data_IF_482089793831
#
_entry.id   IF_482089793831
#
_cell.length_a   1.000
_cell.length_b   1.000
_cell.length_c   1.000
_cell.angle_alpha   90.00
_cell.angle_beta   90.00
_cell.angle_gamma   90.00
#
_symmetry.space_group_name_H-M   'P 1'
#
loop_
_entity.id
_entity.type
_entity.pdbx_description
1 polymer ?
#
# COMPACT_ATOMS: atom_id res chain seq x y z
N UNK A 1 18.98 18.62 2.49
CA UNK A 1 18.01 18.80 2.86
C UNK A 1 18.53 18.08 4.64
N UNK A 2 17.23 18.74 5.56
CA UNK A 2 17.92 18.37 7.24
C UNK A 2 17.94 17.01 7.28
N UNK A 3 18.77 16.20 8.17
CA UNK A 3 18.50 15.27 8.88
C UNK A 3 16.61 14.87 9.28
N UNK A 4 16.36 13.92 9.25
CA UNK A 4 15.61 13.60 10.12
C UNK A 4 15.62 13.22 11.77
N UNK A 5 14.56 14.07 12.41
CA UNK A 5 14.90 13.68 13.55
C UNK A 5 13.83 12.91 14.19
N UNK A 6 14.69 12.08 14.75
CA UNK A 6 14.06 10.61 15.47
C UNK A 6 13.65 10.80 17.22
N UNK A 7 12.99 10.67 17.04
CA UNK A 7 12.42 10.58 18.77
C UNK A 7 13.00 8.80 19.31
N UNK A 8 12.62 8.41 20.28
CA UNK A 8 12.91 7.18 20.24
C UNK A 8 11.62 5.99 20.00
N UNK A 9 10.35 6.54 20.33
CA UNK A 9 9.12 6.41 19.37
C UNK A 9 8.74 6.26 18.10
N UNK A 10 9.46 7.00 17.42
CA UNK A 10 9.89 7.22 16.07
C UNK A 10 10.45 6.66 15.31
N UNK A 11 11.54 6.09 15.80
CA UNK A 11 12.63 5.56 15.41
C UNK A 11 12.13 3.86 15.37
N UNK A 12 11.33 3.38 16.66
CA UNK A 12 10.52 2.40 17.11
C UNK A 12 9.70 2.05 16.01
N UNK A 13 8.64 2.87 15.44
CA UNK A 13 7.92 2.88 14.20
C UNK A 13 8.48 2.69 12.84
N UNK A 14 9.90 3.57 13.03
CA UNK A 14 10.75 3.45 11.77
C UNK A 14 11.11 1.94 11.41
N UNK A 15 11.69 1.55 12.34
CA UNK A 15 12.12 0.54 12.34
C UNK A 15 10.96 -0.78 12.70
N UNK A 16 10.03 -0.51 12.74
CA UNK A 16 8.31 -1.49 12.61
C UNK A 16 8.12 -1.85 11.06
N UNK A 17 8.50 -0.58 10.09
CA UNK A 17 8.31 -0.22 8.64
C UNK A 17 9.18 -0.83 7.85
N UNK A 18 10.42 -0.72 8.33
CA UNK A 18 11.19 -1.57 7.62
C UNK A 18 11.09 -2.83 7.99
N UNK A 19 10.88 -3.50 8.85
CA UNK A 19 10.83 -5.29 9.29
C UNK A 19 9.97 -5.55 8.58
N UNK A 20 8.74 -4.66 8.16
CA UNK A 20 7.27 -4.89 7.25
C UNK A 20 8.18 -5.32 5.58
N UNK A 21 8.75 -4.06 5.57
CA UNK A 21 9.03 -3.78 4.02
C UNK A 21 10.09 -5.55 3.86
N UNK A 22 10.84 -5.28 4.86
CA UNK A 22 11.83 -6.71 4.89
C UNK A 22 11.25 -8.03 4.98
N UNK A 23 9.95 -8.19 5.03
CA UNK A 23 9.16 -9.42 4.98
C UNK A 23 8.63 -9.39 3.69
N UNK A 24 8.20 -8.35 3.06
CA UNK A 24 7.72 -8.08 1.90
C UNK A 24 8.66 -8.37 0.66
N UNK A 25 9.80 -8.06 1.03
CA UNK A 25 10.79 -8.86 0.12
C UNK A 25 11.33 -10.02 0.12
N UNK A 26 11.42 -10.48 1.54
CA UNK A 26 11.64 -11.96 1.36
C UNK A 26 10.45 -12.55 0.67
N UNK A 27 9.42 -12.42 1.08
CA UNK A 27 8.25 -13.22 0.21
C UNK A 27 8.17 -12.54 -1.63
N UNK A 28 8.90 -12.08 -1.84
CA UNK A 28 9.20 -11.14 -3.10
C UNK A 28 8.16 -10.74 -3.75
N UNK A 29 7.48 -9.79 -2.91
CA UNK A 29 6.47 -8.48 -2.93
C UNK A 29 7.06 -7.92 -3.85
N UNK A 30 8.17 -7.05 -3.75
CA UNK A 30 8.63 -5.90 -3.83
C UNK A 30 10.02 -6.38 -4.87
N UNK A 31 10.10 -7.29 -5.73
CA UNK A 31 10.86 -7.48 -6.60
C UNK A 31 11.34 -5.84 -7.44
N UNK A 32 13.29 -6.21 -8.03
CA UNK A 32 14.30 -5.12 -8.37
C UNK A 32 13.52 -3.90 -8.09
N UNK A 33 13.46 -3.44 -6.48
CA UNK A 33 13.48 -2.46 -5.70
C UNK A 33 12.10 -1.59 -5.55
N UNK A 34 11.19 -2.54 -6.24
CA UNK A 34 9.57 -1.99 -6.17
C UNK A 34 9.23 -1.27 -5.12
N UNK A 35 8.19 -0.99 -5.18
CA UNK A 35 7.32 -0.78 -3.62
C UNK A 35 7.93 0.28 -3.23
N UNK A 36 6.81 0.44 -1.94
CA UNK A 36 7.37 1.46 -1.64
C UNK A 36 5.86 1.78 -0.08
N UNK A 37 6.63 2.23 1.23
CA UNK A 37 5.74 1.92 2.10
C UNK A 37 6.14 3.37 3.56
N UNK A 38 4.61 3.74 4.00
CA UNK A 38 4.76 4.88 4.34
C UNK A 38 4.08 4.79 5.84
N UNK A 39 4.85 5.41 7.27
CA UNK A 39 3.59 5.60 7.93
C UNK A 39 3.65 7.07 8.77
N UNK A 40 2.38 7.26 9.00
CA UNK A 40 2.36 8.69 9.82
C UNK A 40 1.96 8.57 11.14
N UNK A 41 2.59 9.03 12.22
CA UNK A 41 2.84 8.66 13.49
C UNK A 41 1.68 9.67 13.94
N UNK A 42 1.18 8.88 14.80
CA UNK A 42 -0.53 9.47 15.66
C UNK A 42 -0.28 10.94 16.18
N UNK A 43 0.88 10.97 17.33
CA UNK A 43 1.09 12.18 18.06
C UNK A 43 1.10 13.49 17.43
N UNK A 44 2.39 12.76 16.53
CA UNK A 44 2.77 14.25 15.86
C UNK A 44 2.35 14.68 14.12
N UNK A 45 1.35 13.58 13.72
CA UNK A 45 1.03 13.84 12.64
C UNK A 45 2.54 13.90 11.18
N UNK A 46 2.96 13.46 11.94
CA UNK A 46 4.56 13.75 10.57
C UNK A 46 4.25 12.20 9.93
N UNK A 47 4.58 12.04 8.66
CA UNK A 47 4.44 11.12 7.52
C UNK A 47 5.93 10.95 6.87
N UNK A 48 6.38 9.70 7.10
CA UNK A 48 7.72 8.61 6.93
C UNK A 48 7.58 7.83 5.47
N UNK A 49 7.70 8.21 4.28
CA UNK A 49 7.95 6.91 3.22
C UNK A 49 9.41 7.01 2.97
N UNK A 50 9.55 5.84 2.39
CA UNK A 50 10.62 5.03 1.94
C UNK A 50 11.13 6.06 0.89
N UNK A 51 12.66 5.74 0.29
CA UNK A 51 12.74 6.67 -0.35
C UNK A 51 13.32 5.82 -1.50
N UNK A 52 13.19 6.30 -2.60
CA UNK A 52 12.48 5.53 -3.53
C UNK A 52 14.51 4.61 -4.73
N UNK A 53 14.19 3.50 -5.24
CA UNK A 53 15.50 2.95 -6.03
C UNK A 53 15.98 1.97 -4.92
N UNK A 54 15.75 1.99 -3.72
CA UNK A 54 16.41 1.14 -2.19
C UNK A 54 16.16 -0.36 -2.23
N UNK A 55 17.02 -1.55 -2.04
CA UNK A 55 16.39 -2.58 -2.05
C UNK A 55 15.87 -2.86 -0.34
N UNK A 56 14.34 -3.14 -0.57
CA UNK A 56 13.39 -2.82 0.66
C UNK A 56 13.58 -4.14 1.59
N UNK A 57 14.70 -4.92 1.37
CA UNK A 57 15.20 -6.42 1.83
C UNK A 57 16.59 -5.54 2.91
N UNK A 58 16.77 -4.41 2.74
CA UNK A 58 17.93 -3.76 3.36
C UNK A 58 17.75 -2.40 3.80
N UNK A 59 16.68 -1.46 3.72
CA UNK A 59 16.75 -0.75 4.20
C UNK A 59 16.32 -0.39 5.92
N UNK A 60 17.04 0.90 5.96
CA UNK A 60 17.13 1.60 7.63
C UNK A 60 16.19 2.53 7.64
N UNK A 61 15.78 2.90 8.98
CA UNK A 61 15.10 4.08 9.35
C UNK A 61 15.82 5.27 8.94
N UNK A 62 17.12 5.66 8.40
CA UNK A 62 17.85 6.32 7.63
C UNK A 62 17.70 6.46 5.95
N UNK A 63 16.82 5.57 5.55
CA UNK A 63 16.27 5.42 4.12
C UNK A 63 15.28 6.24 4.30
N UNK A 64 14.27 6.54 5.37
CA UNK A 64 13.52 6.98 5.14
C UNK A 64 13.26 8.89 4.95
N UNK A 65 12.61 9.35 3.90
CA UNK A 65 11.82 10.44 3.96
C UNK A 65 10.90 11.23 4.94
N UNK A 66 10.87 11.63 5.63
CA UNK A 66 9.70 12.86 5.88
C UNK A 66 9.79 13.47 4.90
N UNK A 67 7.95 13.25 4.90
CA UNK A 67 6.84 14.40 3.41
C UNK A 67 6.09 15.06 4.38
N UNK A 68 5.74 16.28 3.53
CA UNK A 68 4.24 17.15 4.19
C UNK A 68 2.92 16.13 3.71
N UNK A 69 1.97 16.56 3.66
CA UNK A 69 1.00 15.65 2.82
C UNK A 69 0.76 16.44 1.97
N UNK A 70 1.43 17.40 1.24
CA UNK A 70 1.64 17.61 -0.40
C UNK A 70 2.84 16.51 -0.99
N UNK A 71 3.05 15.54 -0.04
CA UNK A 71 4.50 15.25 -0.65
C UNK A 71 5.72 15.40 -1.00
N UNK A 72 5.84 17.03 -0.55
CA UNK A 72 7.39 17.45 -0.37
C UNK A 72 8.12 16.77 0.23
N UNK A 73 9.04 16.58 0.37
CA UNK A 73 10.26 16.18 1.70
C UNK A 73 10.81 17.27 2.38
N UNK A 74 10.66 17.00 3.09
CA UNK A 74 10.93 17.93 4.39
C UNK A 74 12.15 17.81 5.12
N UNK A 75 12.45 16.38 5.26
CA UNK A 75 13.82 15.74 5.61
C UNK A 75 14.06 14.72 5.40
N UNK A 76 15.47 13.90 5.69
CA UNK A 76 15.97 12.81 5.23
C UNK A 76 16.88 12.71 3.98
N UNK A 77 17.76 11.96 3.13
CA UNK A 77 18.70 12.12 2.18
C UNK A 77 18.06 10.89 1.06
N UNK A 78 17.65 11.27 -0.22
CA UNK A 78 17.51 10.36 -1.07
C UNK A 78 16.19 11.14 -1.75
N UNK A 79 15.74 10.19 -2.75
CA UNK A 79 14.50 11.21 -3.28
C UNK A 79 13.10 10.05 -3.49
N UNK A 80 11.91 11.27 -3.09
CA UNK A 80 10.61 10.31 -3.20
C UNK A 80 10.58 9.85 -4.40
N UNK A 81 9.70 8.76 -4.53
CA UNK A 81 9.16 8.00 -5.59
C UNK A 81 8.49 8.42 -6.06
N UNK A 82 7.84 8.80 -7.37
CA UNK A 82 6.73 9.87 -8.50
C UNK A 82 5.46 9.20 -7.75
N UNK A 83 5.75 8.01 -7.13
CA UNK A 83 4.42 7.35 -6.35
C UNK A 83 3.80 7.78 -5.11
N UNK A 84 4.51 8.74 -4.65
CA UNK A 84 4.05 8.82 -3.38
C UNK A 84 3.23 10.04 -3.30
N UNK A 85 2.83 10.66 -4.41
CA UNK A 85 1.74 11.40 -4.59
C UNK A 85 0.36 10.89 -4.36
N UNK A 86 0.52 9.23 -4.42
CA UNK A 86 -0.88 8.73 -4.22
C UNK A 86 -0.70 8.20 -2.47
N UNK A 87 0.38 8.14 -1.86
CA UNK A 87 0.11 7.90 -0.47
C UNK A 87 -0.42 9.17 0.50
N UNK A 88 -0.04 10.57 -0.35
CA UNK A 88 -0.52 11.37 0.04
C UNK A 88 -2.36 11.72 -0.21
N UNK A 89 -2.61 11.36 -0.98
CA UNK A 89 -4.04 11.29 -1.69
C UNK A 89 -4.87 10.07 -0.61
N UNK A 90 -4.67 9.14 -0.30
CA UNK A 90 -4.65 8.20 0.51
C UNK A 90 -5.00 8.72 2.39
N UNK A 91 -3.73 9.36 2.44
CA UNK A 91 -3.67 9.75 3.89
C UNK A 91 -4.90 11.44 3.78
N UNK A 92 -4.88 12.04 2.62
CA UNK A 92 -6.00 13.12 2.85
C UNK A 92 -7.58 12.27 2.91
N UNK A 93 -7.43 11.69 2.19
CA UNK A 93 -9.04 11.03 1.96
C UNK A 93 -9.50 9.90 3.22
N UNK A 94 -8.95 9.17 3.56
CA UNK A 94 -8.34 8.24 4.83
C UNK A 94 -7.88 8.86 6.26
N UNK A 95 -8.47 10.20 6.58
CA UNK A 95 -7.57 10.03 8.25
C UNK A 95 -7.11 9.86 8.92
N UNK A 96 -7.94 8.35 9.62
CA UNK A 96 -7.54 7.52 10.11
C UNK A 96 -6.21 6.78 9.92
N UNK A 97 -5.90 6.47 8.12
CA UNK A 97 -4.83 5.88 7.94
C UNK A 97 -3.37 6.15 8.59
N UNK A 98 -2.77 5.37 9.26
CA UNK A 98 -1.68 4.90 10.42
C UNK A 98 -0.42 4.68 9.12
N UNK A 99 -0.61 3.65 8.18
CA UNK A 99 0.25 3.36 7.47
C UNK A 99 -0.31 2.74 5.69
N UNK A 100 0.64 3.14 4.90
CA UNK A 100 0.19 2.64 3.48
C UNK A 100 1.43 1.03 3.25
N UNK A 101 0.91 0.26 2.15
CA UNK A 101 2.22 -0.36 1.66
C UNK A 101 1.61 -0.37 0.29
N UNK A 102 2.41 -0.32 -0.25
CA UNK A 102 2.64 -0.56 -2.10
C UNK A 102 3.47 -1.59 -2.24
N UNK A 103 3.20 -2.95 -3.10
CA UNK A 103 3.67 -3.74 -3.07
C UNK A 103 3.44 -4.80 -4.77
N UNK A 104 4.33 -5.12 -5.58
CA UNK A 104 3.99 -5.80 -6.51
C UNK A 104 4.09 -7.04 -6.59
N UNK A 105 2.75 -7.99 -7.03
CA UNK A 105 3.28 -9.66 -6.81
C UNK A 105 2.78 -9.85 -8.05
N UNK A 106 2.60 -11.47 -8.74
CA UNK A 106 2.28 -12.23 -9.39
C UNK A 106 0.49 -12.23 -9.47
N UNK A 107 0.41 -12.44 -8.32
CA UNK A 107 -1.25 -12.35 -8.00
C UNK A 107 -1.81 -11.53 -8.47
N UNK A 108 -1.87 -10.28 -8.06
CA UNK A 108 -2.24 -8.60 -7.68
C UNK A 108 -1.84 -8.28 -9.58
N UNK A 109 -0.72 -8.36 -9.82
CA UNK A 109 -0.96 -8.07 -11.56
C UNK A 109 -1.80 -8.56 -12.13
N UNK A 110 -1.79 -10.03 -11.77
CA UNK A 110 -2.80 -10.78 -12.77
C UNK A 110 -4.02 -10.34 -12.81
N UNK A 111 -5.02 -10.51 -11.45
CA UNK A 111 -6.22 -10.38 -11.04
C UNK A 111 -7.06 -8.75 -11.62
N UNK A 112 -5.66 -7.84 -11.39
CA UNK A 112 -6.40 -6.42 -12.26
C UNK A 112 -6.28 -6.66 -13.12
N UNK A 113 -5.60 -6.74 -13.85
CA UNK A 113 -5.81 -7.03 -15.61
C UNK A 113 -6.83 -7.67 -15.68
N UNK A 114 -7.28 -8.95 -15.42
CA UNK A 114 -8.17 -10.25 -15.67
C UNK A 114 -9.41 -9.47 -15.33
N UNK A 115 -9.47 -8.46 -14.00
CA UNK A 115 -10.79 -7.82 -13.40
C UNK A 115 -10.90 -6.41 -14.31
N UNK A 116 -10.05 -5.75 -14.89
CA UNK A 116 -9.65 -4.43 -15.74
C UNK A 116 -11.33 -4.12 -15.91
N UNK A 117 -11.94 -4.72 -16.89
CA UNK A 117 -13.41 -4.29 -17.43
C UNK A 117 -14.39 -4.43 -16.33
N UNK A 118 -14.00 -5.12 -15.51
CA UNK A 118 -15.34 -4.67 -14.48
C UNK A 118 -15.35 -3.75 -13.44
N UNK A 119 -13.80 -3.07 -13.63
CA UNK A 119 -13.60 -1.75 -12.35
C UNK A 119 -13.14 -2.36 -11.20
N UNK A 120 -13.28 -3.73 -10.70
CA UNK A 120 -13.08 -3.87 -8.97
C UNK A 120 -12.56 -5.62 -9.29
N UNK A 121 -11.91 -6.30 -8.28
CA UNK A 121 -11.64 -7.51 -8.34
C UNK A 121 -13.04 -7.61 -6.68
N UNK A 122 -13.99 -8.45 -7.33
CA UNK A 122 -14.47 -9.09 -5.82
C UNK A 122 -13.93 -10.21 -5.50
N UNK A 123 -14.00 -10.32 -4.08
CA UNK A 123 -13.41 -11.51 -3.22
C UNK A 123 -14.71 -11.38 -2.11
N UNK A 124 -15.18 -12.96 -2.06
CA UNK A 124 -16.43 -13.32 -1.54
C UNK A 124 -16.27 -14.23 -0.93
N UNK A 125 -16.99 -14.21 0.52
CA UNK A 125 -17.01 -15.68 1.26
C UNK A 125 -15.81 -16.21 1.12
N UNK A 126 -14.57 -15.81 1.47
CA UNK A 126 -13.39 -16.52 2.35
C UNK A 126 -13.17 -16.20 3.34
N UNK A 127 -12.64 -17.20 4.56
CA UNK A 127 -12.36 -17.07 6.06
C UNK A 127 -11.50 -15.82 5.95
N UNK A 128 -10.54 -15.55 5.27
CA UNK A 128 -9.63 -14.76 5.73
C UNK A 128 -9.91 -13.49 5.26
N UNK A 129 -10.91 -13.07 4.70
CA UNK A 129 -11.70 -12.00 4.67
C UNK A 129 -11.95 -10.85 6.35
N UNK A 130 -11.94 -11.82 7.13
CA UNK A 130 -12.27 -11.36 8.82
C UNK A 130 -10.49 -10.36 8.98
N UNK A 131 -9.66 -10.76 8.50
CA UNK A 131 -8.48 -10.04 8.64
C UNK A 131 -8.30 -8.32 8.07
N UNK A 132 -9.29 -8.40 7.13
CA UNK A 132 -9.39 -6.58 7.27
C UNK A 132 -10.22 -6.14 8.35
N UNK A 133 -10.20 -4.86 8.36
CA UNK A 133 -10.78 -4.34 9.50
C UNK A 133 -12.32 -4.23 9.29
N UNK A 134 -13.15 -4.38 10.59
CA UNK A 134 -14.17 -4.17 10.45
C UNK A 134 -15.15 -5.14 9.91
N UNK A 135 -14.28 -6.03 9.10
CA UNK A 135 -15.15 -7.62 8.75
C UNK A 135 -15.29 -8.60 10.13
N UNK A 136 -16.23 -8.87 10.26
CA UNK A 136 -16.85 -9.87 11.24
C UNK A 136 -16.75 -11.57 11.08
N UNK A 137 -17.14 -11.35 9.72
CA UNK A 137 -17.22 -12.72 8.85
C UNK A 137 -17.44 -13.27 7.46
N UNK A 138 -17.01 -14.24 7.41
CA UNK A 138 -16.64 -14.96 5.65
C UNK A 138 -17.53 -14.60 4.97
N UNK A 139 -19.00 -14.30 5.28
CA UNK A 139 -19.72 -13.57 4.53
C UNK A 139 -19.61 -12.15 3.89
N UNK A 140 -18.84 -11.51 3.52
CA UNK A 140 -17.95 -10.09 3.57
C UNK A 140 -17.82 -10.42 1.80
N UNK A 141 -18.19 -9.07 1.28
CA UNK A 141 -17.67 -8.58 -0.28
C UNK A 141 -17.18 -7.81 -0.43
N UNK A 142 -15.45 -7.84 -0.26
CA UNK A 142 -14.28 -6.67 -0.41
C UNK A 142 -14.56 -6.69 -1.96
N UNK A 143 -15.00 -5.43 -2.59
CA UNK A 143 -14.54 -4.44 -3.86
C UNK A 143 -13.19 -4.27 -3.82
N UNK A 144 -12.30 -4.45 -4.78
CA UNK A 144 -11.05 -3.94 -4.44
C UNK A 144 -10.65 -3.22 -5.72
N UNK A 145 -11.00 -1.61 -5.89
CA UNK A 145 -11.10 -1.55 -6.94
C UNK A 145 -9.70 -1.06 -7.68
N UNK A 146 -9.97 -1.26 -9.37
CA UNK A 146 -8.56 -1.06 -10.20
C UNK A 146 -8.59 -0.01 -11.28
N UNK A 147 -7.43 0.79 -11.18
CA UNK A 147 -7.42 2.05 -11.79
C UNK A 147 -6.65 1.80 -13.17
N UNK A 148 -6.64 2.35 -14.07
CA UNK A 148 -5.54 1.91 -15.24
C UNK A 148 -4.12 2.75 -14.44
N UNK A 149 -3.32 1.65 -14.97
CA UNK A 149 -1.62 2.22 -14.86
C UNK A 149 -1.33 3.57 -15.69
N UNK A 150 -0.42 4.85 -15.19
CA UNK A 150 -0.59 5.57 -15.75
C UNK A 150 1.01 6.22 -15.00
N UNK A 151 1.56 6.92 -16.13
CA UNK A 151 2.85 7.85 -15.54
C UNK A 151 2.58 9.59 -15.44
N UNK A 152 1.38 9.63 -15.45
CA UNK A 152 0.94 10.55 -15.38
C UNK A 152 0.05 10.99 -13.90
N UNK A 153 0.76 10.89 -13.10
CA UNK A 153 0.63 10.81 -11.71
C UNK A 153 -0.36 12.06 -11.35
N UNK A 154 -0.53 12.61 -11.59
CA UNK A 154 -1.62 14.19 -11.25
C UNK A 154 -2.86 13.38 -11.51
N UNK A 155 -3.25 12.94 -12.54
CA UNK A 155 -4.43 12.47 -13.39
C UNK A 155 -4.72 11.11 -13.04
N UNK A 156 -3.91 10.27 -11.94
CA UNK A 156 -4.26 8.93 -11.62
C UNK A 156 -4.28 9.58 -10.22
N UNK A 157 -3.70 10.28 -9.50
CA UNK A 157 -3.96 10.59 -8.24
C UNK A 157 -5.63 11.46 -7.92
N UNK A 158 -6.14 11.85 -9.02
CA UNK A 158 -7.34 12.39 -9.03
C UNK A 158 -8.90 10.89 -9.11
N UNK A 159 -7.93 10.44 -9.94
CA UNK A 159 -8.67 8.63 -10.26
C UNK A 159 -8.51 7.91 -8.51
N UNK A 160 -7.81 7.81 -8.26
CA UNK A 160 -7.41 7.35 -6.87
C UNK A 160 -8.65 8.15 -5.69
N UNK A 161 -8.52 9.39 -5.68
CA UNK A 161 -10.12 10.27 -5.21
C UNK A 161 -11.08 9.97 -5.62
N UNK A 162 -11.43 9.55 -6.42
CA UNK A 162 -12.31 9.30 -6.74
C UNK A 162 -12.71 7.92 -6.70
N UNK A 163 -12.01 6.73 -6.47
CA UNK A 163 -12.03 5.29 -6.44
C UNK A 163 -12.76 5.34 -4.94
N UNK A 164 -11.69 6.05 -4.09
CA UNK A 164 -11.84 6.01 -2.76
C UNK A 164 -13.13 6.34 -2.24
N UNK A 165 -13.70 7.69 -2.53
CA UNK A 165 -15.22 7.99 -2.39
C UNK A 165 -16.15 6.90 -3.15
N UNK A 166 -16.08 6.34 -4.12
CA UNK A 166 -16.62 5.32 -4.60
C UNK A 166 -16.74 4.18 -4.13
N UNK A 167 -15.76 3.39 -3.11
CA UNK A 167 -15.36 2.62 -2.28
C UNK A 167 -14.67 2.51 -1.24
N UNK A 168 -15.86 3.22 -0.62
CA UNK A 168 -15.65 3.82 0.85
C UNK A 168 -15.24 2.48 1.94
N UNK A 169 -15.57 1.53 1.31
CA UNK A 169 -15.38 0.45 2.32
C UNK A 169 -13.97 -0.32 2.32
N UNK A 170 -13.39 -0.37 0.62
CA UNK A 170 -12.26 -1.14 0.21
C UNK A 170 -10.51 -0.55 1.51
N UNK A 171 -9.97 -1.78 1.39
CA UNK A 171 -9.41 -1.87 2.14
C UNK A 171 -7.95 -1.74 1.17
N UNK A 172 -7.70 -1.72 -0.44
CA UNK A 172 -6.94 -1.40 -0.94
C UNK A 172 -7.51 -0.88 -2.18
N UNK A 173 -6.69 -0.25 -3.00
CA UNK A 173 -6.76 0.01 -4.55
C UNK A 173 -5.31 -0.61 -5.20
N UNK A 174 -6.10 -1.36 -6.57
CA UNK A 174 -5.02 -1.98 -7.53
C UNK A 174 -4.87 -1.07 -8.75
N UNK A 175 -3.98 -0.65 -8.98
CA UNK A 175 -3.17 -0.47 -10.38
C UNK A 175 -3.14 -1.83 -11.42
N UNK A 176 -3.81 -1.20 -12.38
CA UNK A 176 -3.87 -2.51 -13.42
C UNK A 176 -2.22 -2.79 -14.11
N UNK A 177 -2.18 -4.05 -13.83
CA UNK A 177 -1.04 -5.05 -14.27
C UNK A 177 0.61 -4.06 -13.83
N UNK A 178 0.24 -3.49 -12.87
CA UNK A 178 1.17 -2.44 -11.65
C UNK A 178 1.11 -3.62 -10.36
N UNK A 179 0.95 -3.18 -9.40
CA UNK A 179 0.33 -3.33 -8.21
C UNK A 179 -0.85 -3.08 -7.51
N UNK A 180 -0.74 -3.32 -6.11
CA UNK A 180 -1.59 -2.92 -4.70
C UNK A 180 -1.38 -1.75 -3.86
N UNK A 181 -1.95 -0.53 -3.57
CA UNK A 181 -1.90 -0.29 -2.50
C UNK A 181 -2.82 -0.66 -1.21
N UNK A 182 -2.15 -0.66 -0.57
CA UNK A 182 -3.11 -1.25 1.11
C UNK A 182 -3.09 0.15 2.11
N UNK A 183 -4.02 0.07 3.21
CA UNK A 183 -3.56 0.87 4.35
C UNK A 183 -3.98 0.11 5.75
N UNK A 184 -3.78 0.77 6.67
CA UNK A 184 -4.55 0.41 8.20
C UNK A 184 -4.58 1.79 9.21
N UNK A 185 -4.68 1.48 10.06
CA UNK A 185 -4.21 2.39 11.27
C UNK A 185 -3.27 2.61 11.96
N UNK A 186 -2.38 1.28 11.74
CA UNK A 186 -1.38 1.02 11.89
C UNK A 186 -0.41 0.37 11.11
N UNK A 187 0.56 0.44 11.13
CA UNK A 187 1.92 -0.39 10.13
C UNK A 187 1.37 -2.21 10.51
N UNK A 188 1.00 -2.54 11.78
CA UNK A 188 0.78 -3.74 12.04
C UNK A 188 -0.69 -4.09 11.27
N UNK A 189 -2.13 -3.07 11.29
CA UNK A 189 -3.02 -3.41 10.39
C UNK A 189 -3.07 -3.27 9.14
N UNK A 190 -2.07 -2.14 8.43
CA UNK A 190 -1.83 -2.13 7.15
C UNK A 190 -0.91 -3.51 6.26
N UNK A 191 0.09 -3.79 7.57
CA UNK A 191 0.41 -5.82 7.42
C UNK A 191 -0.43 -6.27 7.32
N UNK A 192 -1.62 -6.84 8.09
CA UNK A 192 -2.16 -7.70 8.14
C UNK A 192 -3.46 -7.53 6.72
N UNK A 193 -4.03 -6.20 6.27
CA UNK A 193 -4.92 -6.05 5.50
C UNK A 193 -3.59 -6.61 4.04
N UNK A 194 -2.60 -6.60 3.85
CA UNK A 194 -1.70 -6.92 2.81
C UNK A 194 -1.53 -8.10 2.69
N UNK A 195 -1.41 -8.81 4.04
CA UNK A 195 -1.44 -10.41 3.91
C UNK A 195 -2.69 -11.02 3.10
N UNK A 196 -3.59 -10.57 4.21
CA UNK A 196 -5.18 -11.06 3.56
C UNK A 196 -5.19 -11.22 2.32
N UNK A 197 -5.13 -9.94 1.55
CA UNK A 197 -5.39 -8.84 0.20
C UNK A 197 -4.56 -9.60 -0.82
N UNK A 198 -2.97 -9.98 -0.37
CA UNK A 198 -2.41 -11.17 -1.82
C UNK A 198 -2.25 -12.25 -1.55
N UNK A 199 -2.80 -13.00 -0.06
CA UNK A 199 -3.40 -14.50 -0.43
C UNK A 199 -4.57 -14.26 -1.11
N UNK A 200 -5.62 -13.81 -1.21
CA UNK A 200 -6.97 -14.00 -1.85
C UNK A 200 -6.17 -13.34 -3.23
N UNK A 201 -5.34 -12.18 -4.07
CA UNK A 201 -5.16 -12.13 -5.08
C UNK A 201 -4.46 -13.42 -5.65
N UNK A 202 -3.46 -14.37 -5.26
CA UNK A 202 -2.92 -15.92 -5.37
C UNK A 202 -4.04 -16.76 -5.55
N UNK A 203 -4.93 -16.75 -4.62
CA UNK A 203 -6.21 -17.88 -4.95
C UNK A 203 -6.85 -17.36 -5.84
N UNK A 204 -7.29 -15.99 -6.45
CA UNK A 204 -8.03 -15.71 -7.36
C UNK A 204 -7.13 -16.26 -8.83
N UNK A 205 -6.16 -15.71 -8.72
CA UNK A 205 -5.15 -15.56 -10.14
C UNK A 205 -4.82 -17.28 -9.97
N UNK A 206 -4.88 -18.23 -9.57
CA UNK A 206 -4.83 -19.63 -9.31
C UNK A 206 -6.09 -20.34 -9.90
N UNK A 207 -7.09 -19.79 -9.84
CA UNK A 207 -8.86 -20.31 -10.11
C UNK A 207 -8.42 -20.29 -11.50
N UNK A 208 -8.48 -18.68 -11.99
CA UNK A 208 -8.26 -17.92 -13.19
C UNK A 208 -7.71 -19.35 -14.07
N UNK A 209 -6.82 -19.60 -14.08
CA UNK A 209 -5.54 -20.51 -14.50
C UNK A 209 -5.81 -21.96 -14.56
N UNK A 210 -6.94 -22.56 -13.80
CA UNK A 210 -7.21 -24.08 -13.64
C UNK A 210 -8.35 -23.66 -14.97
N UNK A 211 -9.00 -22.96 -15.06
CA UNK A 211 -10.24 -22.72 -16.21
C UNK A 211 -10.21 -22.97 -17.67
N UNK A 212 -8.99 -23.18 -18.01
CA UNK A 212 -8.58 -22.65 -19.18
C UNK A 212 -8.53 -24.24 -20.29
#
# INVERSE_FOLDING_TARGET
>A
MAAVVWTDELREQAEALCRAAHECARRGWVPATAGNFSFRDAASGRIFITASGLDKGAITPEDLLEIDLNCEVIAGTGKPSAETSLHGVIYRDRPGTGAIFHVHTIGNTLVSDRFASAGAVPLEDYELLKALTGVATHRHRELVPILENSQEYAGLALELEAALRNYPGAHGVLLRRHGLYTWGESIAGARRHLEALEFLFEVESRRLGGES
#
